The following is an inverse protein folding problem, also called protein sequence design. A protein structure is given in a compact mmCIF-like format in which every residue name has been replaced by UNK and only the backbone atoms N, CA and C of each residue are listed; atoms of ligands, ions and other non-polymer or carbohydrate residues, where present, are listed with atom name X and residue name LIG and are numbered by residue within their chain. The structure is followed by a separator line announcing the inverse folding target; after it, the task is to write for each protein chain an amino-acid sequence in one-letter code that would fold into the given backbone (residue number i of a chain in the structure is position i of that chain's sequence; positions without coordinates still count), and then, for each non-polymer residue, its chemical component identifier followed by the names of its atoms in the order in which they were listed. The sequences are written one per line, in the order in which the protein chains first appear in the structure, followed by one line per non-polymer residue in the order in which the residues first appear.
data_IF_654344166378
#
_entry.id   IF_654344166378
#
_cell.length_a   1.000
_cell.length_b   1.000
_cell.length_c   1.000
_cell.angle_alpha   90.00
_cell.angle_beta   90.00
_cell.angle_gamma   90.00
#
_symmetry.space_group_name_H-M   'P 1'
#
loop_
_entity.id
_entity.type
_entity.pdbx_description
1 polymer ?
#
# COMPACT_ATOMS: atom_id res chain seq x y z
N UNK A 1 0.90 4.84 -6.95
CA UNK A 1 1.01 5.31 -5.66
C UNK A 1 1.16 7.18 -5.31
N UNK A 2 2.38 7.77 -5.92
CA UNK A 2 2.64 8.99 -5.84
C UNK A 2 2.20 10.11 -6.47
N UNK A 3 2.00 9.73 -7.75
CA UNK A 3 0.90 9.98 -8.38
C UNK A 3 -0.94 10.00 -8.12
N UNK A 4 -1.12 9.02 -7.92
CA UNK A 4 -2.40 9.19 -7.02
C UNK A 4 -3.25 10.34 -5.96
N UNK A 5 -1.81 10.13 -4.98
CA UNK A 5 -1.43 11.13 -3.93
C UNK A 5 -1.67 12.54 -4.61
N UNK A 6 -0.82 13.04 -5.57
CA UNK A 6 -0.72 14.75 -6.39
C UNK A 6 -2.09 14.23 -6.44
N UNK A 7 -3.03 13.22 -7.43
CA UNK A 7 -4.09 13.49 -8.08
C UNK A 7 -5.32 14.22 -6.61
N UNK A 8 -4.62 13.25 -5.68
CA UNK A 8 -5.97 13.11 -4.45
C UNK A 8 -5.51 14.73 -3.78
N UNK A 9 -4.47 15.21 -3.68
CA UNK A 9 -4.21 16.83 -3.15
C UNK A 9 -4.73 17.73 -3.66
N UNK A 10 -4.69 17.42 -5.29
CA UNK A 10 -4.87 18.15 -6.67
C UNK A 10 -6.96 18.57 -6.50
N UNK A 11 -7.33 17.13 -6.13
CA UNK A 11 -9.37 17.27 -5.59
C UNK A 11 -9.35 17.89 -4.35
N UNK A 12 -8.16 17.60 -3.23
CA UNK A 12 -8.92 18.28 -2.56
C UNK A 12 -8.97 19.85 -1.82
N UNK A 13 -8.11 20.10 -2.98
CA UNK A 13 -7.88 21.59 -2.94
C UNK A 13 -8.36 22.46 -4.00
N UNK A 14 -8.82 21.33 -4.85
CA UNK A 14 -10.13 21.92 -5.98
C UNK A 14 -11.37 21.87 -5.01
N UNK A 15 -11.42 20.56 -4.71
CA UNK A 15 -13.10 21.31 -3.96
C UNK A 15 -13.49 21.92 -2.52
N UNK A 16 -11.96 22.87 -2.03
CA UNK A 16 -11.90 23.71 -1.23
C UNK A 16 -11.99 25.22 -2.18
N UNK A 17 -12.30 25.34 -3.27
CA UNK A 17 -12.65 26.33 -3.77
C UNK A 17 -11.36 27.13 -4.65
N UNK A 18 -10.23 26.88 -3.82
CA UNK A 18 -9.23 27.50 -4.64
C UNK A 18 -9.09 27.61 -5.93
N UNK A 19 -9.33 26.80 -7.25
CA UNK A 19 -9.09 27.04 -8.96
C UNK A 19 -10.45 27.76 -8.70
N UNK A 20 -11.52 28.04 -9.18
CA UNK A 20 -12.81 28.35 -8.48
C UNK A 20 -12.14 29.95 -8.22
N UNK A 21 -11.63 30.34 -7.92
CA UNK A 21 -10.89 31.35 -7.04
C UNK A 21 -10.23 32.26 -8.72
N UNK A 22 -9.53 31.48 -9.56
CA UNK A 22 -8.42 31.49 -10.12
C UNK A 22 -7.04 31.75 -10.26
N UNK A 23 -6.99 30.70 -9.16
CA UNK A 23 -5.55 30.15 -8.78
C UNK A 23 -5.33 29.12 -9.49
N UNK A 24 -3.86 28.94 -9.86
CA UNK A 24 -3.69 28.06 -10.83
C UNK A 24 -3.07 26.86 -9.26
N UNK A 25 -2.71 25.72 -9.87
CA UNK A 25 -2.67 24.50 -8.69
C UNK A 25 -1.40 23.64 -9.55
N UNK A 26 -0.30 23.89 -9.16
CA UNK A 26 1.06 23.02 -9.88
C UNK A 26 2.02 22.00 -8.60
N UNK A 27 2.12 21.31 -8.98
CA UNK A 27 3.22 20.13 -8.57
C UNK A 27 4.74 20.44 -8.63
N UNK A 28 5.50 21.62 -9.43
CA UNK A 28 6.69 21.43 -9.80
C UNK A 28 7.38 22.14 -8.86
N UNK A 29 8.57 22.11 -8.71
CA UNK A 29 9.87 22.90 -8.09
C UNK A 29 9.36 24.31 -8.07
N UNK A 30 9.37 25.04 -7.04
CA UNK A 30 9.00 26.46 -7.26
C UNK A 30 10.69 27.35 -6.97
N UNK A 31 10.92 27.00 -8.46
CA UNK A 31 12.44 27.32 -8.60
C UNK A 31 12.54 28.97 -8.81
N UNK A 32 13.44 30.21 -9.22
CA UNK A 32 13.80 31.23 -9.33
C UNK A 32 12.82 31.68 -11.14
N UNK A 33 13.49 30.51 -11.75
CA UNK A 33 13.45 31.04 -13.18
C UNK A 33 11.32 30.13 -13.04
N UNK A 34 11.13 29.50 -12.84
CA UNK A 34 9.86 29.31 -12.53
C UNK A 34 8.90 30.26 -12.30
N UNK A 35 8.87 31.13 -10.86
CA UNK A 35 8.23 31.86 -10.49
C UNK A 35 8.33 33.48 -11.20
N UNK A 36 9.37 33.24 -12.07
CA UNK A 36 9.90 34.06 -12.72
C UNK A 36 9.01 34.40 -14.31
N UNK A 37 8.46 33.33 -14.41
CA UNK A 37 7.26 33.19 -15.68
C UNK A 37 5.85 33.00 -15.51
N UNK A 38 5.36 33.20 -14.20
CA UNK A 38 4.00 33.07 -13.46
C UNK A 38 3.86 34.48 -13.34
N UNK A 39 2.12 35.00 -14.08
CA UNK A 39 1.44 35.81 -14.05
C UNK A 39 0.13 35.70 -13.33
N UNK A 40 -0.59 34.65 -13.10
CA UNK A 40 -1.20 34.30 -12.41
C UNK A 40 -1.67 33.78 -10.77
N UNK A 41 -1.75 34.12 -9.73
CA UNK A 41 -1.82 33.53 -8.41
C UNK A 41 -1.74 32.20 -8.71
N UNK A 42 -0.57 31.57 -7.90
CA UNK A 42 -0.44 29.60 -7.91
C UNK A 42 -0.26 29.34 -6.83
N UNK A 43 -0.37 28.17 -6.45
CA UNK A 43 -0.12 27.65 -5.42
C UNK A 43 0.77 26.52 -5.74
N UNK A 44 1.66 26.20 -5.68
CA UNK A 44 2.93 25.00 -5.93
C UNK A 44 2.67 24.11 -4.31
N UNK A 45 2.56 22.96 -4.93
CA UNK A 45 2.80 21.35 -4.26
C UNK A 45 3.71 20.86 -4.71
N UNK A 46 4.53 21.44 -4.01
CA UNK A 46 6.02 20.66 -3.99
C UNK A 46 6.48 19.12 -3.56
N UNK A 47 6.72 18.19 -4.23
CA UNK A 47 7.19 17.12 -3.08
C UNK A 47 8.30 17.01 -3.33
N UNK A 48 9.22 17.09 -2.18
CA UNK A 48 10.80 17.14 -1.71
C UNK A 48 11.45 16.27 -1.33
N UNK A 49 10.36 15.21 -0.24
CA UNK A 49 11.26 14.44 0.49
C UNK A 49 10.04 13.08 0.28
N UNK A 50 10.40 11.50 -0.15
CA UNK A 50 9.90 10.34 0.15
C UNK A 50 10.96 10.02 1.15
N UNK A 51 10.05 9.24 2.27
CA UNK A 51 10.52 8.18 3.28
C UNK A 51 9.89 6.94 3.29
N UNK A 52 10.43 5.88 4.13
CA UNK A 52 9.76 4.20 3.66
C UNK A 52 9.26 4.99 5.24
N UNK A 53 8.42 4.61 6.00
CA UNK A 53 7.74 4.78 7.64
C UNK A 53 8.23 3.08 8.13
N UNK A 54 8.94 2.29 8.38
CA UNK A 54 9.89 1.17 8.49
C UNK A 54 9.02 1.04 9.91
N UNK A 55 8.74 1.66 10.78
CA UNK A 55 7.39 1.26 12.04
C UNK A 55 6.26 0.70 11.59
N UNK A 56 5.63 0.73 10.33
CA UNK A 56 4.87 0.21 9.72
C UNK A 56 5.07 -1.03 9.01
N UNK A 57 6.11 -1.44 8.96
CA UNK A 57 6.74 -2.55 7.77
C UNK A 57 6.26 -3.25 8.34
N UNK A 58 5.35 -4.26 8.05
CA UNK A 58 5.60 -5.47 8.18
C UNK A 58 5.98 -6.44 6.78
N UNK A 59 6.53 -8.08 7.43
CA UNK A 59 6.98 -8.84 6.65
C UNK A 59 5.95 -10.39 6.66
N UNK A 60 6.24 -10.98 5.62
CA UNK A 60 5.16 -12.40 4.83
C UNK A 60 4.44 -11.99 4.13
N UNK A 61 3.57 -12.77 3.67
CA UNK A 61 2.89 -12.81 2.86
C UNK A 61 1.13 -13.41 3.04
N UNK A 62 0.01 -12.33 2.60
CA UNK A 62 -0.95 -12.72 3.50
C UNK A 62 -1.73 -13.28 1.81
N UNK A 63 -2.76 -14.31 2.24
CA UNK A 63 -3.33 -15.06 1.18
C UNK A 63 -4.23 -14.37 0.75
N UNK A 64 -4.69 -14.22 -0.66
CA UNK A 64 -6.14 -13.84 -1.55
C UNK A 64 -6.97 -15.21 -1.65
N UNK A 65 -8.12 -15.03 -1.16
CA UNK A 65 -8.97 -16.36 -1.56
C UNK A 65 -9.91 -15.94 -2.41
N UNK A 66 -10.21 -16.80 -3.27
CA UNK A 66 -11.76 -16.65 -3.85
C UNK A 66 -13.05 -16.90 -3.00
N UNK A 67 -14.39 -16.50 -3.86
CA UNK A 67 -15.33 -16.98 -2.77
C UNK A 67 -15.43 -17.87 -2.70
N UNK A 68 -15.34 -19.24 -2.84
CA UNK A 68 -15.30 -20.42 -2.32
C UNK A 68 -14.01 -21.07 -1.51
N UNK A 69 -13.33 -19.96 -1.07
CA UNK A 69 -11.99 -19.92 -0.12
C UNK A 69 -10.79 -20.82 -0.63
N UNK A 70 -10.59 -20.72 -2.11
CA UNK A 70 -9.41 -21.56 -2.21
C UNK A 70 -8.37 -20.30 -2.59
N UNK A 71 -6.86 -20.63 -1.98
CA UNK A 71 -6.04 -19.64 -1.97
C UNK A 71 -5.60 -19.48 -3.89
N UNK A 72 -5.98 -18.01 -4.19
CA UNK A 72 -5.57 -17.65 -5.86
C UNK A 72 -4.38 -16.60 -5.79
N UNK A 73 -4.08 -16.47 -4.62
CA UNK A 73 -2.73 -15.74 -4.99
C UNK A 73 -1.99 -15.16 -2.80
N UNK A 74 -1.03 -15.05 -2.99
CA UNK A 74 -0.11 -14.31 -1.99
C UNK A 74 0.10 -12.68 -2.48
N UNK A 75 -0.20 -11.98 -1.81
CA UNK A 75 0.12 -10.75 -1.43
C UNK A 75 1.28 -10.43 -0.37
N UNK A 76 2.37 -9.54 -0.37
CA UNK A 76 3.50 -8.93 0.27
C UNK A 76 2.82 -8.22 1.57
N UNK A 77 2.51 -7.37 2.53
CA UNK A 77 2.04 -6.92 3.44
C UNK A 77 2.47 -5.42 2.49
N UNK A 78 1.45 -4.20 2.48
CA UNK A 78 1.99 -2.92 1.79
C UNK A 78 3.07 -2.00 2.99
N UNK A 79 3.73 -1.54 1.92
CA UNK A 79 4.51 -0.81 2.65
C UNK A 79 4.44 0.73 2.87
N UNK A 80 4.35 1.30 4.23
CA UNK A 80 4.34 2.63 4.66
C UNK A 80 5.27 3.68 3.74
N UNK A 81 4.76 5.19 2.98
CA UNK A 81 5.52 6.17 2.90
C UNK A 81 5.38 7.26 3.37
N UNK A 82 6.21 8.11 3.93
CA UNK A 82 5.77 9.39 4.21
C UNK A 82 6.20 10.03 3.32
N UNK A 83 5.63 10.83 2.21
CA UNK A 83 5.73 11.67 1.20
C UNK A 83 5.40 13.36 1.81
N UNK A 84 7.01 14.07 1.72
CA UNK A 84 6.20 15.66 2.81
C UNK A 84 6.88 16.59 0.87
N UNK A 85 5.86 17.11 1.29
CA UNK A 85 5.23 18.20 0.20
C UNK A 85 5.90 19.76 0.99
N UNK A 86 6.09 20.75 0.13
CA UNK A 86 6.39 22.08 0.16
C UNK A 86 4.79 22.79 -0.63
N UNK A 87 4.13 23.37 0.42
CA UNK A 87 3.28 23.43 0.12
C UNK A 87 3.73 25.50 -0.23
N UNK A 88 3.70 25.98 -1.69
CA UNK A 88 3.40 27.56 -1.56
C UNK A 88 2.81 28.53 -2.23
N UNK A 89 2.49 29.73 -2.03
CA UNK A 89 1.75 30.62 -2.43
C UNK A 89 2.31 31.53 -3.67
N UNK A 90 2.04 32.13 -4.71
CA UNK A 90 2.81 32.65 -5.31
C UNK A 90 2.35 33.90 -6.36
N UNK A 91 1.81 35.13 -5.32
CA UNK A 91 1.28 36.22 -6.03
C UNK A 91 2.15 37.30 -6.75
N UNK A 92 1.62 38.69 -6.89
CA UNK A 92 2.23 39.73 -6.99
C UNK A 92 2.79 40.52 -5.78
N UNK A 93 1.71 40.49 -4.67
CA UNK A 93 1.86 40.93 -3.57
C UNK A 93 2.15 40.21 -2.13
N UNK A 94 3.05 40.15 -1.26
CA UNK A 94 3.15 39.04 -0.18
C UNK A 94 1.71 39.01 0.45
N UNK A 95 0.91 39.94 0.90
CA UNK A 95 -0.48 39.77 1.71
C UNK A 95 -1.39 39.12 0.89
N UNK A 96 -1.33 39.21 -0.42
CA UNK A 96 -2.16 38.24 -1.00
C UNK A 96 -1.47 36.68 -1.10
N UNK A 97 -0.34 36.22 -1.13
CA UNK A 97 0.43 35.11 -0.62
C UNK A 97 -0.18 34.78 0.82
N UNK A 98 -0.26 35.34 1.75
CA UNK A 98 -0.58 34.82 3.15
C UNK A 98 -1.80 34.46 2.84
N UNK A 99 -3.07 35.65 2.16
CA UNK A 99 -4.24 35.32 2.01
C UNK A 99 -4.49 33.70 1.53
N UNK A 100 -4.46 33.22 0.27
CA UNK A 100 -4.19 32.13 -0.18
C UNK A 100 -3.21 31.23 0.29
N UNK A 101 -2.25 31.06 1.04
CA UNK A 101 -1.74 30.25 2.05
C UNK A 101 -2.47 29.98 3.48
N UNK A 102 -3.67 30.76 3.77
CA UNK A 102 -4.58 30.81 4.66
C UNK A 102 -5.84 30.35 4.25
N UNK A 103 -6.15 30.14 3.08
CA UNK A 103 -7.10 29.20 2.40
C UNK A 103 -6.70 27.96 2.52
N UNK A 104 -5.46 27.67 1.83
CA UNK A 104 -5.02 26.57 1.99
C UNK A 104 -5.24 25.87 3.17
N UNK A 105 -4.29 26.54 4.17
CA UNK A 105 -3.73 25.76 5.06
C UNK A 105 -5.92 25.13 5.87
N UNK A 106 -6.33 26.25 6.00
CA UNK A 106 -7.85 25.73 6.18
C UNK A 106 -8.07 24.10 5.73
N UNK A 107 -7.88 24.56 4.79
CA UNK A 107 -8.43 23.33 3.62
C UNK A 107 -7.39 21.89 4.54
N UNK A 108 -6.32 21.70 4.17
CA UNK A 108 -5.59 21.27 4.93
C UNK A 108 -5.59 20.45 6.10
N UNK A 109 -5.75 21.96 7.07
CA UNK A 109 -6.09 20.72 8.88
C UNK A 109 -7.37 20.52 9.14
N UNK A 110 -8.54 20.99 8.03
CA UNK A 110 -9.70 20.02 8.15
C UNK A 110 -9.37 18.31 7.71
N UNK A 111 -8.50 17.88 7.15
CA UNK A 111 -8.31 16.66 6.25
C UNK A 111 -7.60 16.26 7.02
N UNK A 112 -7.90 14.73 7.72
CA UNK A 112 -7.04 14.16 8.40
C UNK A 112 -6.52 12.95 7.76
N UNK A 113 -7.07 13.00 6.48
CA UNK A 113 -7.40 11.94 5.30
C UNK A 113 -7.63 12.43 4.25
N UNK A 114 -7.09 11.52 3.09
CA UNK A 114 -7.98 11.71 1.78
C UNK A 114 -9.14 11.19 1.78
N UNK A 115 -10.32 11.62 1.55
CA UNK A 115 -11.12 10.90 0.97
C UNK A 115 -11.29 9.58 0.42
N UNK A 116 -11.94 8.86 0.54
CA UNK A 116 -11.82 7.50 -0.07
C UNK A 116 -12.34 7.62 -1.76
N UNK A 117 -13.38 8.57 -1.95
CA UNK A 117 -13.53 9.01 -3.66
C UNK A 117 -12.76 9.79 -4.11
N UNK A 118 -11.60 10.09 -3.55
CA UNK A 118 -10.94 11.23 -4.11
C UNK A 118 -9.34 9.64 -4.25
N UNK A 119 -9.72 8.98 -4.20
CA UNK A 119 -8.07 7.69 -3.80
C UNK A 119 -8.50 6.76 -5.57
N UNK A 120 -7.42 6.85 -5.87
CA UNK A 120 -7.77 6.05 -7.54
C UNK A 120 -6.67 5.16 -7.40
N UNK A 121 -7.00 3.84 -8.84
CA UNK A 121 -6.19 2.75 -8.69
C UNK A 121 -5.52 1.97 -7.42
N UNK A 122 -3.80 1.81 -7.46
CA UNK A 122 -3.82 1.21 -6.29
C UNK A 122 -4.45 1.59 -4.94
N UNK A 123 -3.93 3.14 -4.78
CA UNK A 123 -4.72 3.65 -3.48
C UNK A 123 -5.88 3.00 -3.12
N UNK A 124 -7.31 2.99 -4.15
CA UNK A 124 -8.78 2.68 -3.99
C UNK A 124 -8.53 1.38 -4.17
N UNK A 125 -7.92 0.58 -4.72
CA UNK A 125 -7.92 -0.95 -4.43
C UNK A 125 -7.38 -1.64 -3.47
N UNK A 126 -6.33 -0.80 -2.72
CA UNK A 126 -5.95 -0.96 -1.51
C UNK A 126 -7.46 -0.64 -0.10
N UNK A 127 -7.96 0.28 -0.09
CA UNK A 127 -8.62 0.04 0.86
C UNK A 127 -8.41 0.96 1.57
N UNK A 128 -7.15 1.31 2.13
CA UNK A 128 -6.37 1.74 3.49
C UNK A 128 -6.30 3.32 3.32
N UNK A 129 -6.41 3.84 4.32
CA UNK A 129 -6.47 5.17 4.74
C UNK A 129 -5.40 5.87 4.19
N UNK A 130 -5.16 7.34 3.63
CA UNK A 130 -4.25 7.87 3.20
C UNK A 130 -4.29 8.79 4.11
N UNK A 131 -3.13 9.24 5.16
CA UNK A 131 -3.02 10.03 5.91
C UNK A 131 -2.69 11.41 5.48
N UNK A 132 -2.76 12.46 6.42
CA UNK A 132 -2.64 13.64 5.79
C UNK A 132 -2.14 14.61 6.83
N UNK A 133 -0.93 15.35 6.96
CA UNK A 133 -0.70 16.14 8.32
C UNK A 133 -0.33 17.23 7.97
N UNK A 134 -1.13 18.69 8.12
CA UNK A 134 -0.52 20.14 7.43
C UNK A 134 0.01 20.46 8.79
N UNK A 135 1.38 21.64 8.90
CA UNK A 135 1.99 22.18 9.71
C UNK A 135 2.15 21.12 11.31
N UNK A 136 2.56 20.74 11.12
CA UNK A 136 2.59 19.27 11.97
C UNK A 136 3.80 19.92 12.66
N UNK A 137 4.42 19.28 13.86
CA UNK A 137 5.27 19.70 13.94
C UNK A 137 6.80 19.31 13.29
N UNK A 138 7.93 20.34 13.65
CA UNK A 138 8.38 20.14 12.68
C UNK A 138 9.63 18.38 12.79
N UNK A 139 9.97 17.84 11.65
CA UNK A 139 10.67 16.70 11.62
C UNK A 139 12.03 16.55 11.14
N UNK A 140 12.25 15.49 11.81
CA UNK A 140 14.24 15.53 11.32
C UNK A 140 14.41 15.67 9.82
N UNK A 141 14.63 16.79 9.31
CA UNK A 141 14.95 17.19 7.82
C UNK A 141 15.72 17.91 7.83
N UNK A 142 16.49 18.40 6.55
CA UNK A 142 16.63 19.65 6.02
C UNK A 142 15.79 20.89 6.29
N UNK A 143 15.70 22.17 6.78
CA UNK A 143 15.05 22.95 7.15
C UNK A 143 14.72 23.64 6.24
N UNK A 144 13.47 24.12 6.25
CA UNK A 144 12.83 24.98 4.89
C UNK A 144 13.89 25.77 4.56
N UNK A 145 15.07 26.48 5.31
CA UNK A 145 16.02 27.65 4.77
C UNK A 145 16.93 26.54 3.58
N UNK A 146 17.24 25.17 4.09
CA UNK A 146 17.78 24.63 3.28
C UNK A 146 17.26 23.94 2.22
N UNK A 147 16.22 23.97 1.87
CA UNK A 147 15.45 23.72 0.98
C UNK A 147 15.02 24.77 0.10
N UNK A 148 14.91 25.97 0.32
CA UNK A 148 14.81 26.86 -0.08
C UNK A 148 16.01 27.42 -0.73
N UNK A 149 17.34 26.98 -0.48
CA UNK A 149 18.51 27.19 -0.54
C UNK A 149 19.45 26.46 -2.03
N UNK A 150 18.43 25.16 -1.42
CA UNK A 150 18.95 24.17 -2.97
C UNK A 150 17.73 24.87 -3.93
N UNK A 151 17.17 25.34 -4.22
CA UNK A 151 15.88 25.79 -5.01
C UNK A 151 16.29 26.70 -5.92
N UNK A 152 17.68 27.36 -4.89
CA UNK A 152 17.92 28.45 -5.90
C UNK A 152 17.26 29.72 -5.78
N UNK A 153 16.17 29.89 -5.11
CA UNK A 153 15.21 31.03 -4.81
C UNK A 153 15.60 31.39 -3.47
N UNK A 154 14.45 32.67 -3.33
CA UNK A 154 14.02 33.37 -1.98
C UNK A 154 13.12 32.69 -0.86
N UNK A 155 13.58 32.39 0.13
CA UNK A 155 12.39 31.88 1.22
C UNK A 155 11.16 32.60 0.92
N UNK A 156 10.14 31.69 1.16
CA UNK A 156 9.06 32.37 0.98
C UNK A 156 8.30 31.23 2.32
N UNK A 157 7.49 32.32 2.51
CA UNK A 157 6.20 31.34 3.46
C UNK A 157 5.50 30.22 3.09
N UNK A 158 5.43 28.88 3.69
CA UNK A 158 5.36 27.98 2.89
C UNK A 158 4.45 27.30 4.37
N UNK A 159 3.63 25.73 3.91
CA UNK A 159 2.69 25.02 4.96
C UNK A 159 3.97 23.71 4.29
N UNK A 160 4.19 23.17 5.59
CA UNK A 160 4.67 21.89 5.21
C UNK A 160 3.42 20.15 5.53
N UNK A 161 3.73 19.66 4.23
CA UNK A 161 2.59 18.84 4.07
C UNK A 161 3.03 17.63 4.29
N UNK A 162 2.37 16.21 4.92
CA UNK A 162 2.78 15.05 4.95
C UNK A 162 1.91 14.11 4.82
N UNK A 163 1.91 13.43 3.75
CA UNK A 163 1.19 12.36 3.29
C UNK A 163 1.78 11.11 3.49
N UNK A 164 0.93 10.04 4.55
CA UNK A 164 1.42 8.71 4.84
C UNK A 164 0.47 7.82 3.81
N UNK A 165 1.16 7.43 2.60
CA UNK A 165 0.33 6.32 1.55
C UNK A 165 1.06 4.93 1.43
N UNK A 166 0.31 3.40 1.35
CA UNK A 166 0.43 3.06 0.82
C UNK A 166 0.99 2.58 -0.35
N UNK A 167 2.12 1.93 -0.11
CA UNK A 167 2.15 0.84 -1.90
C UNK A 167 2.01 -0.42 -1.48
N UNK A 168 0.90 -0.41 -2.47
CA UNK A 168 0.70 -2.24 -2.75
C UNK A 168 1.77 -3.18 -2.93
N UNK A 169 1.89 -4.19 -2.42
CA UNK A 169 2.81 -5.19 -2.31
C UNK A 169 2.20 -6.40 -3.55
N UNK A 170 3.71 -6.38 -3.69
CA UNK A 170 3.72 -7.59 -4.95
C UNK A 170 2.38 -8.86 -4.99
N UNK A 171 1.55 -9.34 -5.94
CA UNK A 171 0.46 -10.28 -6.21
C UNK A 171 1.65 -11.48 -6.62
N UNK A 172 1.89 -12.67 -5.97
CA UNK A 172 2.04 -13.70 -6.64
C UNK A 172 0.80 -14.54 -6.47
N UNK A 173 0.64 -14.97 -7.72
CA UNK A 173 -0.95 -16.05 -8.04
C UNK A 173 -0.61 -17.50 -7.63
N UNK A 174 -1.42 -18.25 -7.16
CA UNK A 174 -1.20 -19.36 -6.13
C UNK A 174 -0.92 -20.41 -7.76
N UNK A 175 -0.67 -21.43 -7.00
CA UNK A 175 -0.66 -22.66 -8.21
C UNK A 175 -1.74 -23.49 -8.07
N UNK A 176 -1.91 -24.54 -8.55
CA UNK A 176 -3.08 -25.27 -8.56
C UNK A 176 -3.16 -25.65 -7.29
N UNK A 177 -4.53 -25.52 -7.06
CA UNK A 177 -4.32 -26.46 -5.69
C UNK A 177 -4.35 -27.77 -5.49
N UNK A 178 -3.53 -27.94 -4.34
CA UNK A 178 -2.74 -29.69 -4.60
C UNK A 178 -4.08 -29.98 -3.95
N UNK A 179 -3.79 -31.12 -4.65
CA UNK A 179 -5.54 -32.08 -4.01
C UNK A 179 -5.15 -33.53 -3.72
N UNK A 180 -3.67 -33.99 -4.05
CA UNK A 180 -2.77 -35.26 -3.33
C UNK A 180 -1.94 -34.74 -2.27
N UNK A 181 -2.22 -35.68 -1.12
CA UNK A 181 -1.97 -35.87 0.07
C UNK A 181 -0.40 -36.27 -0.33
N UNK A 182 0.78 -35.73 0.94
CA UNK A 182 2.89 -36.35 0.52
C UNK A 182 2.23 -37.69 0.45
N UNK A 183 3.03 -38.06 -0.24
CA UNK A 183 3.42 -39.36 -0.29
C UNK A 183 4.98 -39.79 0.16
N UNK A 184 5.03 -40.65 1.05
CA UNK A 184 6.62 -41.36 1.75
C UNK A 184 7.18 -42.24 0.72
N UNK A 185 7.96 -42.39 0.03
CA UNK A 185 8.36 -43.86 0.01
C UNK A 185 9.80 -44.29 0.37
N UNK A 186 9.61 -45.00 1.53
CA UNK A 186 10.73 -45.97 1.77
C UNK A 186 11.20 -46.81 0.91
N UNK A 187 12.55 -46.48 0.30
CA UNK A 187 13.80 -47.24 -0.52
C UNK A 187 14.33 -48.23 1.01
N UNK A 188 14.77 -48.99 0.57
CA UNK A 188 15.26 -49.85 1.65
C UNK A 188 16.74 -49.61 1.74
N UNK A 189 17.68 -49.47 2.58
CA UNK A 189 19.24 -49.12 2.15
C UNK A 189 19.53 -50.24 1.77
N UNK A 190 20.24 -50.19 0.89
CA UNK A 190 21.26 -50.69 0.20
C UNK A 190 22.79 -51.61 1.08
N UNK A 191 22.01 -52.03 2.55
CA UNK A 191 23.28 -52.73 3.11
C UNK A 191 23.23 -54.20 2.43
N UNK A 192 24.45 -54.42 1.80
CA UNK A 192 24.54 -55.52 0.89
C UNK A 192 24.31 -56.82 1.57
N UNK A 193 23.63 -57.53 0.74
CA UNK A 193 23.45 -59.11 1.08
C UNK A 193 22.47 -59.81 1.47
N UNK A 194 21.38 -60.60 0.92
CA UNK A 194 21.13 -61.65 1.36
C UNK A 194 19.93 -61.75 2.26
N UNK A 195 18.47 -62.02 1.17
CA UNK A 195 17.60 -63.20 2.04
C UNK A 195 16.47 -63.36 0.83
N UNK A 196 16.01 -64.22 0.50
CA UNK A 196 14.84 -64.21 -0.38
C UNK A 196 13.43 -64.32 0.61
N UNK A 197 12.76 -63.31 0.45
CA UNK A 197 11.28 -63.12 0.77
C UNK A 197 10.16 -62.46 0.12
N UNK A 198 9.67 -63.62 -0.46
CA UNK A 198 8.36 -62.80 -0.81
C UNK A 198 7.06 -62.47 0.06
N UNK A 199 6.93 -61.26 -0.23
CA UNK A 199 6.28 -60.30 0.95
C UNK A 199 6.05 -58.94 0.32
N UNK A 200 5.73 -58.45 -0.75
CA UNK A 200 4.96 -57.33 -0.89
C UNK A 200 3.82 -56.60 0.00
N UNK A 201 4.38 -56.42 1.13
CA UNK A 201 3.27 -55.84 1.74
C UNK A 201 2.08 -54.57 1.38
N UNK A 202 1.07 -55.14 1.23
CA UNK A 202 0.16 -54.41 0.29
C UNK A 202 0.36 -52.95 1.41
N UNK A 203 0.53 -51.94 0.52
CA UNK A 203 0.56 -50.65 1.01
C UNK A 203 -1.00 -50.29 1.47
N UNK A 204 -1.16 -49.77 2.60
CA UNK A 204 -2.53 -49.47 2.98
C UNK A 204 -3.06 -48.19 2.40
N UNK A 205 -4.23 -48.43 1.42
CA UNK A 205 -4.95 -47.72 1.14
C UNK A 205 -5.46 -46.56 1.42
N UNK A 206 -5.80 -45.58 1.44
CA UNK A 206 -6.66 -44.61 1.83
C UNK A 206 -8.05 -43.73 0.31
N UNK A 207 -8.70 -43.83 0.32
CA UNK A 207 -9.72 -43.17 -0.63
C UNK A 207 -9.77 -41.65 -1.02
N UNK A 208 -10.02 -41.24 -1.90
CA UNK A 208 -9.94 -39.84 -2.12
C UNK A 208 -10.64 -40.04 -3.68
N UNK A 209 -11.70 -38.94 -3.93
CA UNK A 209 -12.17 -39.39 -5.29
C UNK A 209 -11.24 -38.58 -6.24
N UNK A 210 -10.43 -39.31 -6.76
CA UNK A 210 -9.77 -39.04 -8.17
C UNK A 210 -8.45 -38.85 -8.21
N UNK A 211 -8.04 -39.22 -7.56
CA UNK A 211 -6.48 -39.58 -6.54
C UNK A 211 -5.54 -40.75 -7.56
N UNK A 212 -4.34 -40.32 -8.13
CA UNK A 212 -3.36 -41.06 -9.14
C UNK A 212 -2.64 -41.93 -7.94
N UNK A 213 -2.62 -43.59 -8.16
CA UNK A 213 -2.06 -44.41 -7.84
C UNK A 213 -0.83 -44.42 -7.37
N UNK A 214 -0.32 -44.34 -5.68
CA UNK A 214 0.56 -43.88 -5.12
C UNK A 214 1.57 -44.64 -5.25
N UNK A 215 1.46 -46.13 -5.59
CA UNK A 215 2.03 -47.31 -6.00
C UNK A 215 2.78 -48.45 -4.48
N UNK A 216 3.31 -49.39 -4.85
CA UNK A 216 3.04 -49.96 -3.20
C UNK A 216 3.86 -49.71 -2.39
N UNK A 217 4.75 -48.53 -2.30
CA UNK A 217 5.56 -48.36 -0.87
C UNK A 217 5.02 -46.79 -0.28
N UNK A 218 4.20 -46.09 -0.69
CA UNK A 218 3.94 -44.76 -0.42
C UNK A 218 3.12 -44.66 0.66
N UNK A 219 3.39 -43.97 1.65
CA UNK A 219 2.27 -43.65 2.75
C UNK A 219 2.36 -41.96 2.70
N UNK A 220 0.51 -41.96 2.90
CA UNK A 220 0.19 -40.67 3.30
C UNK A 220 -0.70 -40.04 4.32
N UNK A 221 -0.26 -38.83 5.04
CA UNK A 221 -1.05 -38.37 6.25
C UNK A 221 -2.58 -37.42 5.98
N UNK A 222 -3.24 -37.75 6.56
CA UNK A 222 -4.86 -37.33 6.93
C UNK A 222 -4.50 -36.04 7.19
N UNK A 223 -5.11 -35.25 6.00
CA UNK A 223 -5.45 -33.66 7.03
C UNK A 223 -6.92 -33.18 6.46
N UNK A 224 -8.13 -33.64 7.17
CA UNK A 224 -8.97 -32.97 7.44
C UNK A 224 -8.91 -31.15 6.53
N UNK A 225 -10.16 -31.22 5.56
CA UNK A 225 -9.85 -29.61 4.85
C UNK A 225 -11.03 -29.18 5.77
N UNK A 226 -10.01 -28.22 6.57
CA UNK A 226 -10.91 -27.23 7.93
C UNK A 226 -10.34 -25.65 6.76
N UNK A 227 -11.69 -25.22 6.47
CA UNK A 227 -12.07 -24.32 5.87
C UNK A 227 -11.43 -22.99 6.99
N UNK A 228 -11.22 -22.22 6.61
CA UNK A 228 -10.54 -20.90 7.75
C UNK A 228 -11.82 -20.57 8.61
N UNK A 229 -11.69 -20.88 9.98
CA UNK A 229 -12.75 -20.75 10.78
C UNK A 229 -12.69 -18.93 10.74
N UNK A 230 -13.94 -18.40 10.33
CA UNK A 230 -13.71 -16.83 10.36
C UNK A 230 -15.29 -16.17 9.51
N UNK A 231 -16.22 -16.82 9.85
CA UNK A 231 -17.55 -15.88 9.95
C UNK A 231 -18.15 -16.06 11.31
N UNK A 232 -18.37 -15.47 11.71
CA UNK A 232 -19.38 -15.00 13.15
C UNK A 232 -20.70 -15.03 12.49
N UNK A 233 -21.76 -15.51 12.83
CA UNK A 233 -23.02 -15.67 12.33
C UNK A 233 -23.58 -14.62 12.90
N UNK A 234 -22.97 -13.37 12.82
CA UNK A 234 -24.51 -12.48 13.89
C UNK A 234 -26.04 -12.52 13.47
N UNK A 235 -26.74 -12.99 14.56
CA UNK A 235 -27.75 -13.07 14.11
C UNK A 235 -28.62 -14.22 14.86
N UNK A 236 -28.96 -13.99 16.19
CA UNK A 236 -29.96 -15.45 16.42
C UNK A 236 -30.51 -14.75 17.85
N UNK A 237 -32.01 -14.24 17.70
CA UNK A 237 -32.59 -13.80 18.49
C UNK A 237 -32.83 -14.56 19.87
N UNK A 238 -32.70 -13.61 21.26
CA UNK A 238 -32.96 -14.38 22.52
C UNK A 238 -34.66 -14.55 22.86
N UNK A 239 -35.00 -15.85 23.43
CA UNK A 239 -36.16 -15.73 23.34
C UNK A 239 -36.09 -15.71 25.05
#
# INVERSE_FOLDING_TARGET
MIHEVDEGLRLLLVDAGLQESGVDLVFDAPTKDWSARRNAPTISVFLHRIREDAARRRTGAAEEHDAEGVVIGRRTPPRWYELTYLVTAWTNRPQDEHRLLSEALRCLVRSDALPAHMLTGSLAELGLTVEIEAAGPGTDGPSASDVWSALGGELKAAIDLRVWAPLAGERTAAGPPVTEGLVVRSAPGTDGDGADGDGIEPGRRLRYDGASDPGGQGFAAQRERQLPPGRRRRGGAAR
#
